data_IF_692870078869
#
_entry.id   IF_692870078869
#
_cell.length_a   1.000
_cell.length_b   1.000
_cell.length_c   1.000
_cell.angle_alpha   90.00
_cell.angle_beta   90.00
_cell.angle_gamma   90.00
#
_symmetry.space_group_name_H-M   'P 1'
#
loop_
_entity.id
_entity.type
_entity.pdbx_description
1 polymer ?
#
# COMPACT_ATOMS: atom_id res chain seq x y z
N UNK A 1 3.20 -17.86 -9.76
CA UNK A 1 2.58 -16.98 -8.27
C UNK A 1 1.45 -16.27 -8.80
N UNK A 2 0.64 -16.48 -7.84
CA UNK A 2 -0.50 -15.55 -7.73
C UNK A 2 -0.94 -13.86 -7.33
N UNK A 3 -0.65 -13.29 -8.52
CA UNK A 3 -0.56 -12.22 -7.94
C UNK A 3 -2.00 -11.17 -8.55
N UNK A 4 -2.65 -10.54 -7.31
CA UNK A 4 -3.45 -8.97 -7.98
C UNK A 4 -2.74 -7.94 -8.81
N UNK A 5 -1.58 -7.81 -8.57
CA UNK A 5 -0.57 -6.95 -9.32
C UNK A 5 0.37 -6.90 -9.29
N UNK A 6 1.68 -6.60 -10.30
CA UNK A 6 2.92 -6.06 -9.64
C UNK A 6 2.93 -5.18 -10.99
N UNK A 7 3.58 -4.37 -10.06
CA UNK A 7 4.17 -2.34 -10.98
C UNK A 7 5.12 -2.16 -10.57
N UNK A 8 5.71 -1.11 -11.52
CA UNK A 8 6.66 -0.55 -10.96
C UNK A 8 6.16 0.41 -10.15
N UNK A 9 6.75 0.85 -8.74
CA UNK A 9 6.80 1.81 -7.82
C UNK A 9 7.30 3.59 -8.20
N UNK A 10 7.06 4.07 -7.58
CA UNK A 10 7.69 5.90 -7.65
C UNK A 10 9.39 5.62 -7.32
N UNK A 11 9.48 4.51 -6.28
CA UNK A 11 11.22 4.25 -6.37
C UNK A 11 11.76 3.23 -7.56
N UNK A 12 11.02 3.15 -8.69
CA UNK A 12 11.76 2.26 -9.08
C UNK A 12 11.71 0.72 -9.26
N UNK A 13 11.60 0.18 -7.87
CA UNK A 13 10.95 -1.27 -7.95
C UNK A 13 9.79 -1.73 -7.87
N UNK A 14 9.62 -3.06 -8.18
CA UNK A 14 9.07 -4.22 -8.55
C UNK A 14 7.99 -4.50 -7.23
N UNK A 15 6.72 -4.08 -7.18
CA UNK A 15 6.12 -4.06 -6.14
C UNK A 15 4.61 -5.09 -6.43
N UNK A 16 4.49 -6.26 -5.72
CA UNK A 16 3.71 -7.02 -5.60
C UNK A 16 2.49 -7.09 -4.47
N UNK A 17 1.25 -7.40 -4.42
CA UNK A 17 0.33 -7.47 -4.36
C UNK A 17 -0.28 -8.90 -4.39
N UNK A 18 0.21 -9.93 -3.68
CA UNK A 18 -0.39 -11.56 -3.51
C UNK A 18 -1.93 -10.87 -3.56
N UNK A 19 -2.41 -12.61 -3.89
CA UNK A 19 -4.07 -12.82 -3.79
C UNK A 19 -4.00 -12.86 -2.78
N UNK A 20 -3.25 -13.58 -1.53
CA UNK A 20 -3.05 -14.00 -0.16
C UNK A 20 -3.01 -12.92 0.66
N UNK A 21 -2.40 -11.84 0.47
CA UNK A 21 -2.93 -10.67 1.06
C UNK A 21 -3.58 -9.58 1.02
N UNK A 22 -3.98 -9.78 -0.28
CA UNK A 22 -5.70 -9.26 -0.68
C UNK A 22 -6.45 -9.44 -0.20
N UNK A 23 -6.50 -11.19 0.29
CA UNK A 23 -7.41 -11.59 0.80
C UNK A 23 -7.78 -11.28 2.37
N UNK A 24 -6.88 -11.01 2.82
CA UNK A 24 -6.16 -10.76 4.33
C UNK A 24 -6.41 -9.16 4.23
N UNK A 25 -6.25 -8.33 3.63
CA UNK A 25 -7.00 -7.08 3.43
C UNK A 25 -8.24 -6.34 3.54
N UNK A 26 -9.18 -7.59 2.86
CA UNK A 26 -10.18 -7.43 2.41
C UNK A 26 -11.70 -8.65 3.25
N UNK A 27 -10.45 -9.26 3.81
CA UNK A 27 -11.73 -10.00 4.72
C UNK A 27 -12.80 -9.64 5.47
N UNK A 28 -14.02 -9.53 5.30
CA UNK A 28 -14.97 -9.45 6.40
C UNK A 28 -14.30 -9.12 7.66
N UNK A 29 -13.46 -10.16 8.39
CA UNK A 29 -13.29 -10.37 9.56
C UNK A 29 -11.84 -9.43 10.01
N UNK A 30 -11.81 -8.89 8.38
CA UNK A 30 -10.46 -7.94 8.79
C UNK A 30 -10.71 -6.10 9.47
N UNK A 31 -10.02 -5.50 10.13
CA UNK A 31 -9.76 -4.41 10.24
C UNK A 31 -10.54 -3.31 9.42
N UNK A 32 -9.91 -3.41 8.26
CA UNK A 32 -10.23 -2.81 6.74
C UNK A 32 -10.91 -3.78 5.45
N UNK A 33 -12.16 -4.25 5.66
CA UNK A 33 -12.69 -5.04 4.86
C UNK A 33 -12.88 -4.06 3.66
N UNK A 34 -13.29 -2.92 3.68
CA UNK A 34 -13.51 -1.59 2.96
C UNK A 34 -12.85 -1.23 1.61
N UNK A 35 -11.30 -1.62 1.94
CA UNK A 35 -10.58 -1.96 0.85
C UNK A 35 -10.68 -2.96 -0.16
N UNK A 36 -11.54 -3.43 -0.53
CA UNK A 36 -12.39 -4.32 -1.67
C UNK A 36 -12.28 -2.72 -2.87
N UNK A 37 -12.70 -2.10 -2.34
CA UNK A 37 -13.18 -0.95 -3.45
C UNK A 37 -12.23 0.08 -3.40
N UNK A 38 -10.79 0.13 -3.03
CA UNK A 38 -9.56 0.73 -3.31
C UNK A 38 -8.58 0.45 -4.19
N UNK A 39 -8.63 -0.68 -4.86
CA UNK A 39 -7.38 -1.68 -5.49
C UNK A 39 -6.73 -0.38 -6.43
N UNK A 40 -7.65 0.33 -7.37
CA UNK A 40 -7.14 1.19 -8.34
C UNK A 40 -6.24 2.17 -7.47
N UNK A 41 -6.67 2.99 -6.43
CA UNK A 41 -6.28 3.60 -5.13
C UNK A 41 -4.70 3.33 -4.70
N UNK A 42 -4.73 1.62 -4.44
CA UNK A 42 -3.52 1.20 -3.71
C UNK A 42 -2.80 1.93 -5.41
N UNK A 43 -2.76 1.10 -6.43
CA UNK A 43 -2.00 1.01 -7.34
C UNK A 43 -1.40 3.02 -7.44
N UNK A 44 -2.08 3.92 -7.20
CA UNK A 44 -1.91 5.16 -7.65
C UNK A 44 -0.74 5.24 -6.35
N UNK A 45 -1.25 5.37 -5.16
CA UNK A 45 -0.24 5.13 -3.96
C UNK A 45 0.92 4.56 -4.25
N UNK A 46 1.05 3.70 -4.56
CA UNK A 46 2.46 3.20 -5.21
C UNK A 46 3.06 3.75 -6.08
N UNK A 47 2.33 3.99 -7.39
CA UNK A 47 2.81 5.10 -8.64
C UNK A 47 3.07 6.26 -8.07
N UNK A 48 2.13 7.12 -7.26
CA UNK A 48 2.06 8.75 -7.65
C UNK A 48 1.94 8.90 -5.99
N UNK A 49 2.30 8.65 -5.46
CA UNK A 49 2.11 8.76 -3.70
C UNK A 49 2.23 10.63 -3.29
N UNK A 50 1.34 10.83 -2.60
CA UNK A 50 1.71 11.94 -2.04
C UNK A 50 2.47 12.19 -0.96
N UNK A 51 2.73 10.93 -0.49
CA UNK A 51 4.63 10.95 0.47
C UNK A 51 4.85 10.03 0.71
N UNK A 52 5.41 9.73 0.55
CA UNK A 52 6.32 8.10 1.13
C UNK A 52 7.06 8.63 2.52
N UNK A 53 7.00 7.36 3.25
CA UNK A 53 7.90 7.50 4.59
C UNK A 53 8.61 6.39 5.21
N UNK A 54 10.08 6.35 5.47
CA UNK A 54 10.58 5.24 5.33
C UNK A 54 10.77 4.65 6.62
N UNK A 55 10.25 3.72 7.28
CA UNK A 55 10.02 3.10 8.73
C UNK A 55 11.90 4.15 8.96
N UNK A 56 11.44 4.31 10.63
CA UNK A 56 13.15 4.60 10.91
C UNK A 56 13.78 3.77 11.94
N UNK A 57 13.34 2.27 12.05
CA UNK A 57 13.86 0.94 12.62
C UNK A 57 14.24 0.06 11.68
N UNK A 58 13.82 0.13 10.39
CA UNK A 58 13.56 -0.86 9.45
C UNK A 58 13.11 -0.13 8.22
N UNK A 59 14.78 0.30 7.75
CA UNK A 59 14.60 0.81 6.38
C UNK A 59 14.19 0.05 4.90
N UNK A 60 14.10 -1.23 5.43
CA UNK A 60 13.48 -2.06 4.17
C UNK A 60 11.70 -1.87 4.13
N UNK A 61 10.76 -1.18 5.13
CA UNK A 61 9.87 -1.32 5.38
C UNK A 61 9.19 0.54 4.84
N UNK A 62 8.32 0.98 4.29
CA UNK A 62 8.09 2.40 3.97
C UNK A 62 6.18 2.37 4.01
N UNK A 63 5.53 3.52 4.30
CA UNK A 63 4.36 3.88 3.95
C UNK A 63 3.97 4.76 2.67
N UNK A 64 3.48 4.48 2.07
CA UNK A 64 2.96 4.90 0.67
C UNK A 64 1.55 5.83 1.33
N UNK A 65 1.32 7.02 0.90
CA UNK A 65 0.21 7.48 1.40
C UNK A 65 -0.09 7.98 0.20
N UNK A 66 -1.65 8.34 -0.33
CA UNK A 66 -2.31 8.94 -1.37
C UNK A 66 -3.16 9.55 -0.41
N UNK A 67 -3.24 11.03 -1.20
CA UNK A 67 -4.74 11.85 -0.60
C UNK A 67 -5.68 11.85 -1.26
N UNK A 68 -6.76 10.71 -0.54
CA UNK A 68 -8.49 11.25 -1.53
C UNK A 68 -8.91 12.11 -0.66
N UNK A 69 -9.19 12.77 -1.93
CA UNK A 69 -9.08 14.34 -1.90
C UNK A 69 -11.08 14.10 -1.90
N UNK A 70 -11.81 13.49 -2.00
CA UNK A 70 -13.28 13.20 -1.83
C UNK A 70 -13.74 13.30 -0.82
N UNK A 71 -12.68 12.15 0.26
CA UNK A 71 -12.59 11.88 1.65
C UNK A 71 -12.25 12.63 2.88
N UNK A 72 -11.10 13.57 1.87
CA UNK A 72 -10.23 13.99 3.17
C UNK A 72 -9.65 13.08 3.92
N UNK A 73 -9.43 11.97 3.51
CA UNK A 73 -8.46 11.55 4.22
C UNK A 73 -7.60 10.67 3.38
N UNK A 74 -5.69 10.05 4.24
CA UNK A 74 -5.01 9.64 3.48
C UNK A 74 -5.21 8.04 2.87
N UNK A 75 -4.79 7.16 1.99
CA UNK A 75 -4.68 6.11 1.77
C UNK A 75 -3.47 5.59 2.23
N UNK A 76 -3.18 4.86 3.17
CA UNK A 76 -1.95 4.39 3.61
C UNK A 76 -1.44 2.79 3.01
N UNK A 77 -0.60 2.74 1.85
CA UNK A 77 0.21 0.99 1.60
C UNK A 77 0.95 0.86 2.58
N UNK A 78 1.62 -0.34 2.90
CA UNK A 78 2.69 -0.34 3.81
C UNK A 78 3.43 -1.38 3.20
N UNK A 79 4.70 -1.67 2.44
CA UNK A 79 5.78 -1.96 2.04
C UNK A 79 6.19 -2.70 1.99
N UNK A 80 6.63 -4.17 2.19
CA UNK A 80 8.45 -4.28 2.51
C UNK A 80 9.34 -4.39 1.59
N UNK A 81 10.38 -3.25 1.37
CA UNK A 81 11.32 -3.91 0.60
C UNK A 81 12.37 -5.44 0.04
N UNK A 82 12.41 -5.62 -0.51
CA UNK A 82 13.25 -6.91 -0.78
C UNK A 82 14.64 -6.51 -1.63
N UNK A 83 15.21 -7.09 -2.47
CA UNK A 83 16.43 -6.78 -3.26
C UNK A 83 16.08 -6.42 -4.74
N UNK A 84 15.56 -5.06 -4.79
CA UNK A 84 15.31 -5.17 -6.01
C UNK A 84 13.45 -4.91 -6.56
N UNK A 85 12.81 -5.82 -5.14
CA UNK A 85 11.31 -5.68 -5.45
C UNK A 85 10.83 -5.30 -4.18
N UNK A 86 9.73 -5.92 -4.00
CA UNK A 86 9.10 -5.41 -2.79
C UNK A 86 7.28 -6.15 -2.98
N UNK A 87 7.19 -5.97 -1.66
CA UNK A 87 5.61 -6.82 -1.61
C UNK A 87 4.75 -5.69 -0.50
N UNK A 88 2.76 -5.43 -1.25
CA UNK A 88 2.70 -4.72 -0.29
C UNK A 88 2.35 -5.54 1.07
N UNK A 89 2.00 -5.23 2.00
CA UNK A 89 1.73 -6.15 3.81
C UNK A 89 0.80 -5.29 3.50
N UNK A 90 -0.09 -4.32 3.87
CA UNK A 90 -1.33 -3.95 4.50
C UNK A 90 -1.65 -2.55 3.49
N UNK A 91 -2.49 -2.44 3.86
CA UNK A 91 -3.27 -1.20 3.16
C UNK A 91 -5.06 -0.50 4.06
N UNK A 92 -4.80 0.56 4.28
CA UNK A 92 -5.89 1.10 4.82
C UNK A 92 -6.24 2.35 4.72
N UNK A 93 -7.26 3.26 5.35
CA UNK A 93 -7.84 4.95 5.29
C UNK A 93 -7.22 5.50 6.72
N UNK A 94 -6.41 6.54 6.27
CA UNK A 94 -5.83 6.76 7.60
C UNK A 94 -6.44 8.28 7.52
N UNK A 95 -6.73 9.16 8.68
CA UNK A 95 -6.69 10.82 8.40
C UNK A 95 -5.81 11.38 8.84
N UNK A 96 -4.20 11.01 9.46
CA UNK A 96 -3.19 11.94 10.02
C UNK A 96 -1.69 11.11 8.77
N UNK A 97 -1.26 11.92 8.33
CA UNK A 97 0.32 10.86 7.84
C UNK A 97 1.27 10.83 8.95
N UNK A 98 1.39 9.75 9.09
CA UNK A 98 2.81 9.19 9.98
C UNK A 98 3.49 9.61 9.96
N UNK A 99 4.37 10.10 10.21
CA UNK A 99 6.41 10.58 10.19
C UNK A 99 7.21 9.77 11.20
#
# INVERSE_FOLDING_TARGET
MDVIFEIVDKSGRKIHLSKERWKHITSPSSLHPYMTNYLQEIKEALTKPSKIVTHTLDNKKADYYLYIKERGVYLLVGVKYLNGDGFVTTAFLTRKLIR
#
